data_IF_932113322129
#
_entry.id   IF_932113322129
#
_cell.length_a   1.000
_cell.length_b   1.000
_cell.length_c   1.000
_cell.angle_alpha   90.00
_cell.angle_beta   90.00
_cell.angle_gamma   90.00
#
_symmetry.space_group_name_H-M   'P 1'
#
loop_
_entity.id
_entity.type
_entity.pdbx_description
1 polymer ?
#
# COMPACT_ATOMS: atom_id res chain seq x y z
N UNK A 1 2.21 11.12 7.48
CA UNK A 1 1.18 9.69 6.66
C UNK A 1 1.96 9.58 5.62
N UNK A 2 2.47 8.26 5.19
CA UNK A 2 3.35 8.04 3.89
C UNK A 2 2.25 7.47 3.05
N UNK A 3 2.28 7.84 2.01
CA UNK A 3 1.88 7.28 0.63
C UNK A 3 2.76 6.32 -0.06
N UNK A 4 2.72 5.31 0.21
CA UNK A 4 3.94 4.53 -0.62
C UNK A 4 3.78 4.57 -1.99
N UNK A 5 2.90 4.05 -3.09
CA UNK A 5 2.73 4.51 -4.23
C UNK A 5 2.62 5.78 -4.75
N UNK A 6 2.73 6.95 -3.98
CA UNK A 6 3.13 8.23 -4.38
C UNK A 6 2.03 8.94 -4.52
N UNK A 7 0.78 8.11 -5.67
CA UNK A 7 0.19 8.89 -6.47
C UNK A 7 -1.11 7.69 -6.54
N UNK A 8 -2.18 7.96 -6.63
CA UNK A 8 -3.24 7.26 -6.91
C UNK A 8 -3.21 6.22 -8.29
N UNK A 9 -3.52 5.20 -7.92
CA UNK A 9 -3.25 3.90 -9.45
C UNK A 9 -4.30 4.33 -10.41
N UNK A 10 -4.25 4.34 -11.24
CA UNK A 10 -4.80 3.98 -12.45
C UNK A 10 -4.00 3.33 -13.86
N UNK A 11 -4.94 2.65 -14.35
CA UNK A 11 -4.62 1.63 -15.48
C UNK A 11 -3.53 1.85 -15.97
N UNK A 12 -3.38 3.16 -16.88
CA UNK A 12 -2.57 4.00 -17.39
C UNK A 12 -1.12 4.20 -16.52
N UNK A 13 -1.14 4.67 -15.63
CA UNK A 13 0.29 4.51 -14.67
C UNK A 13 1.20 3.24 -14.08
N UNK A 14 -0.48 2.22 -14.13
CA UNK A 14 0.29 0.69 -14.26
C UNK A 14 1.00 -0.02 -15.02
N UNK A 15 0.86 0.56 -16.34
CA UNK A 15 1.27 0.27 -17.94
C UNK A 15 2.33 0.44 -17.77
N UNK A 16 2.42 1.92 -17.66
CA UNK A 16 3.54 3.10 -17.97
C UNK A 16 4.50 2.56 -16.75
N UNK A 17 4.28 2.32 -15.57
CA UNK A 17 5.47 1.72 -14.61
C UNK A 17 5.80 -0.04 -14.29
N UNK A 18 4.95 -0.50 -15.60
CA UNK A 18 4.97 -1.95 -15.44
C UNK A 18 5.08 -1.99 -14.33
N UNK A 19 4.14 -2.42 -13.37
CA UNK A 19 3.76 -2.47 -12.08
C UNK A 19 3.69 -4.45 -11.86
N UNK A 20 4.35 -4.54 -11.11
CA UNK A 20 4.04 -6.48 -10.98
C UNK A 20 2.87 -6.89 -10.07
N UNK A 21 2.09 -5.73 -9.42
CA UNK A 21 1.14 -6.24 -8.67
C UNK A 21 0.32 -5.51 -9.27
N UNK A 22 -1.63 -5.94 -9.49
CA UNK A 22 -2.67 -6.17 -10.12
C UNK A 22 -3.33 -4.88 -9.66
N UNK A 23 -3.63 -4.38 -8.42
CA UNK A 23 -4.38 -3.52 -8.05
C UNK A 23 -3.21 -2.28 -7.54
N UNK A 24 -2.12 -2.47 -7.87
CA UNK A 24 -0.95 -1.50 -6.63
C UNK A 24 -0.26 -0.69 -7.67
N UNK A 25 0.51 0.39 -7.69
CA UNK A 25 1.62 0.76 -8.46
C UNK A 25 2.93 0.16 -7.28
N UNK A 26 4.10 -0.04 -7.93
CA UNK A 26 5.38 -0.12 -7.55
C UNK A 26 5.15 0.96 -6.34
N UNK A 27 5.86 0.41 -5.16
CA UNK A 27 6.09 1.02 -3.90
C UNK A 27 7.44 2.00 -3.87
N UNK A 28 7.00 3.39 -3.65
CA UNK A 28 8.35 4.29 -3.49
C UNK A 28 9.46 4.10 -1.95
N UNK A 29 10.26 3.55 -1.69
CA UNK A 29 10.86 2.82 -0.81
C UNK A 29 11.03 4.11 0.15
N UNK A 30 11.75 5.25 -1.07
CA UNK A 30 12.68 6.37 -0.15
C UNK A 30 12.00 7.12 0.43
N UNK A 31 10.76 7.39 0.81
CA UNK A 31 9.96 8.45 1.59
C UNK A 31 10.13 7.54 2.72
N UNK A 32 9.46 6.24 2.78
CA UNK A 32 9.22 5.42 4.10
C UNK A 32 11.07 5.24 4.58
N UNK A 33 11.58 4.75 4.02
CA UNK A 33 12.98 4.65 4.40
C UNK A 33 12.94 5.96 5.33
N UNK A 34 13.09 7.01 5.12
CA UNK A 34 13.45 8.51 5.24
C UNK A 34 13.04 8.99 6.95
N UNK A 35 11.38 8.51 6.82
CA UNK A 35 10.61 8.31 7.90
C UNK A 35 11.25 7.84 9.06
N UNK A 36 11.46 6.46 8.67
CA UNK A 36 11.75 5.31 10.00
C UNK A 36 13.25 5.39 10.15
N UNK A 37 14.25 6.18 9.06
CA UNK A 37 15.68 6.97 9.74
C UNK A 37 15.75 8.26 10.67
N UNK A 38 14.60 8.78 10.58
CA UNK A 38 14.63 9.71 11.07
C UNK A 38 13.84 9.94 12.73
N UNK A 39 12.97 8.80 12.77
CA UNK A 39 12.31 8.62 13.99
C UNK A 39 13.24 7.56 14.64
N UNK A 40 14.03 6.70 13.82
CA UNK A 40 14.97 6.09 14.86
C UNK A 40 14.15 4.41 15.72
N UNK A 41 14.63 4.11 16.30
CA UNK A 41 14.12 3.40 17.69
C UNK A 41 12.83 4.03 18.19
N UNK A 42 12.08 4.69 17.58
CA UNK A 42 11.16 5.31 18.55
C UNK A 42 9.42 4.63 17.74
N UNK A 43 10.14 3.95 16.71
CA UNK A 43 9.01 3.69 15.69
C UNK A 43 9.16 2.25 15.53
N UNK A 44 8.24 1.52 16.74
CA UNK A 44 8.23 0.18 17.23
C UNK A 44 7.56 -0.41 15.57
N UNK A 45 6.35 0.17 15.34
CA UNK A 45 5.23 -0.28 14.44
C UNK A 45 4.67 0.43 13.75
N UNK A 46 5.03 0.18 12.26
CA UNK A 46 3.97 0.90 10.85
C UNK A 46 2.59 0.63 10.87
N UNK A 47 1.50 1.24 10.95
CA UNK A 47 0.54 1.45 10.86
C UNK A 47 0.16 1.26 9.47
N UNK A 48 0.05 0.37 8.92
CA UNK A 48 -0.34 -0.34 7.15
C UNK A 48 -1.95 -0.44 7.20
N UNK A 49 -2.55 0.88 6.46
CA UNK A 49 -4.09 1.07 6.34
C UNK A 49 -3.99 1.02 4.60
N UNK A 50 -5.39 0.40 4.40
CA UNK A 50 -5.63 -0.09 3.21
C UNK A 50 -7.10 0.53 2.68
N UNK A 51 -7.57 1.26 1.93
CA UNK A 51 -8.99 1.81 1.90
C UNK A 51 -9.54 1.06 0.46
N UNK A 52 -10.53 0.60 0.64
CA UNK A 52 -11.22 -0.65 -0.96
C UNK A 52 -12.76 0.37 -0.90
N UNK A 53 -13.08 0.45 -2.59
CA UNK A 53 -14.14 0.67 -2.79
C UNK A 53 -14.77 -0.49 -3.30
N UNK A 54 -15.55 -1.72 -3.06
CA UNK A 54 -15.29 -2.79 -3.93
C UNK A 54 -16.22 -2.64 -5.13
N UNK A 55 -17.52 -1.65 -4.90
CA UNK A 55 -18.57 -1.53 -5.96
C UNK A 55 -18.83 0.08 -6.19
N UNK A 56 -17.60 0.55 -5.92
CA UNK A 56 -17.08 1.83 -6.45
C UNK A 56 -15.69 2.37 -6.97
N UNK A 57 -15.08 1.36 -7.40
CA UNK A 57 -14.07 1.14 -7.71
C UNK A 57 -13.24 2.12 -8.62
N UNK A 58 -14.15 2.76 -9.70
CA UNK A 58 -13.90 3.68 -10.74
C UNK A 58 -13.95 5.26 -10.55
N UNK A 59 -14.94 5.24 -9.78
CA UNK A 59 -15.34 7.06 -9.13
C UNK A 59 -15.66 7.27 -8.11
N UNK A 60 -15.01 6.39 -6.93
CA UNK A 60 -15.31 6.24 -5.64
C UNK A 60 -16.00 7.91 -4.60
N UNK A 61 -14.65 9.00 -5.36
CA UNK A 61 -14.91 10.24 -4.79
C UNK A 61 -16.08 10.86 -5.08
N UNK A 62 -16.63 10.54 -6.31
CA UNK A 62 -17.89 11.37 -7.22
C UNK A 62 -19.08 10.48 -6.44
N UNK A 63 -18.75 9.26 -6.36
CA UNK A 63 -20.10 8.27 -6.06
C UNK A 63 -20.21 8.87 -4.41
N UNK A 64 -19.43 9.20 -3.57
CA UNK A 64 -19.52 9.53 -2.21
C UNK A 64 -20.45 10.47 -2.18
N UNK A 65 -19.62 11.94 -3.27
CA UNK A 65 -20.75 13.02 -2.80
C UNK A 65 -22.12 13.11 -3.91
N UNK A 66 -22.44 12.44 -4.65
CA UNK A 66 -23.96 11.86 -5.68
C UNK A 66 -24.62 11.20 -4.66
N UNK A 67 -24.01 10.25 -3.29
CA UNK A 67 -25.09 9.55 -2.58
C UNK A 67 -24.99 7.88 -2.81
N UNK A 68 -24.11 7.83 -4.52
CA UNK A 68 -24.37 6.01 -4.35
C UNK A 68 -23.01 5.61 -4.02
N UNK A 69 -22.01 6.04 -2.98
CA UNK A 69 -21.17 5.03 -2.78
C UNK A 69 -21.97 4.14 -1.51
N UNK A 70 -21.45 2.97 -2.00
CA UNK A 70 -22.46 1.71 -1.20
C UNK A 70 -21.91 1.30 -0.07
N UNK A 71 -20.69 0.81 -0.28
CA UNK A 71 -19.55 0.29 1.05
C UNK A 71 -18.37 0.83 0.60
N UNK A 72 -17.40 1.09 1.67
CA UNK A 72 -16.09 1.22 2.20
C UNK A 72 -15.51 0.23 2.93
N UNK A 73 -14.58 -0.49 2.60
CA UNK A 73 -13.76 -1.42 3.30
C UNK A 73 -12.61 -0.66 3.76
N UNK A 74 -12.24 -0.65 5.21
CA UNK A 74 -11.47 -0.26 5.48
C UNK A 74 -10.19 -1.40 6.32
N UNK A 75 -9.39 -1.97 5.93
CA UNK A 75 -8.40 -2.52 6.45
C UNK A 75 -6.94 -1.79 7.18
N UNK A 76 -7.10 -2.55 8.53
CA UNK A 76 -5.76 -1.79 9.51
C UNK A 76 -4.80 -2.90 9.73
N UNK A 77 -3.67 -2.86 9.85
CA UNK A 77 -3.02 -3.93 10.37
C UNK A 77 -1.73 -3.15 11.03
N UNK A 78 -1.72 -3.35 11.72
CA UNK A 78 0.26 -3.21 12.63
C UNK A 78 0.83 -4.15 12.53
N UNK A 79 2.27 -3.56 11.78
CA UNK A 79 3.11 -4.23 10.77
C UNK A 79 4.40 -3.82 12.43
N UNK A 80 5.11 -4.96 12.81
CA UNK A 80 6.01 -4.67 14.23
C UNK A 80 7.32 -4.45 13.20
N UNK A 81 7.60 -3.20 13.08
CA UNK A 81 9.25 -2.78 12.59
C UNK A 81 9.98 -3.34 13.53
N UNK A 82 11.03 -4.58 13.11
CA UNK A 82 12.09 -4.94 13.14
C UNK A 82 13.27 -4.61 13.28
N UNK A 83 14.09 -4.53 14.01
CA UNK A 83 15.50 -3.68 14.16
C UNK A 83 16.27 -3.61 13.39
N UNK A 84 16.23 -4.81 12.12
CA UNK A 84 16.65 -5.03 11.35
C UNK A 84 16.62 -4.26 9.72
N UNK A 85 15.53 -3.07 10.22
CA UNK A 85 14.79 -2.27 9.18
C UNK A 85 14.86 -0.78 9.81
N UNK A 86 16.09 -0.60 10.78
CA UNK A 86 16.72 0.58 11.31
C UNK A 86 17.86 0.40 9.89
N UNK A 87 18.66 1.29 9.77
CA UNK A 87 19.44 1.83 8.92
C UNK A 87 19.70 2.31 7.86
N UNK A 88 20.73 2.90 7.22
CA UNK A 88 21.06 3.88 6.17
C UNK A 88 20.64 3.21 4.58
N UNK A 89 19.48 3.92 4.41
CA UNK A 89 19.01 3.17 3.04
C UNK A 89 19.56 4.26 2.07
N UNK A 90 20.32 5.16 2.31
CA UNK A 90 21.08 5.90 1.35
C UNK A 90 22.27 5.31 0.74
N UNK A 91 23.11 5.53 1.57
CA UNK A 91 24.62 4.84 1.55
C UNK A 91 24.83 3.45 1.88
N UNK A 92 24.14 2.43 2.61
CA UNK A 92 24.34 1.33 2.62
C UNK A 92 22.93 0.23 1.54
N UNK A 93 24.09 0.08 0.47
CA UNK A 93 23.22 -1.03 -0.28
C UNK A 93 22.59 -2.41 -0.14
N UNK A 94 23.23 -2.84 0.64
CA UNK A 94 22.88 -4.17 1.10
C UNK A 94 21.63 -3.96 2.18
N UNK A 95 21.98 -2.83 3.13
CA UNK A 95 20.36 -2.58 3.50
C UNK A 95 19.52 -1.83 2.61
N UNK A 96 19.47 -1.16 1.92
CA UNK A 96 18.53 -1.25 0.35
C UNK A 96 17.83 -1.62 0.10
N UNK A 97 18.93 -2.70 -0.44
CA UNK A 97 17.90 -4.50 -0.67
C UNK A 97 17.26 -5.22 -0.04
N UNK A 98 17.76 -4.98 1.07
CA UNK A 98 16.50 -6.10 2.38
C UNK A 98 15.44 -4.88 2.92
N UNK A 99 15.66 -3.70 2.53
CA UNK A 99 14.04 -3.01 2.96
C UNK A 99 13.62 -3.05 1.94
N UNK A 100 14.16 -3.00 0.30
CA UNK A 100 12.88 -3.17 -0.88
C UNK A 100 12.47 -4.24 -1.18
N UNK A 101 13.17 -5.63 -0.22
CA UNK A 101 12.54 -6.73 -0.19
C UNK A 101 11.83 -7.05 0.82
N UNK A 102 11.67 -6.14 1.92
CA UNK A 102 10.57 -6.25 2.73
C UNK A 102 9.29 -5.59 2.79
N UNK A 103 9.58 -4.36 1.84
CA UNK A 103 8.79 -3.80 1.50
C UNK A 103 7.83 -4.01 0.31
N UNK A 104 8.52 -5.06 -0.78
CA UNK A 104 7.79 -5.99 -1.72
C UNK A 104 7.30 -6.84 -1.11
N UNK A 105 7.48 -7.52 -0.23
CA UNK A 105 6.70 -8.68 0.11
C UNK A 105 5.15 -8.06 1.23
N UNK A 106 5.36 -6.82 1.88
CA UNK A 106 4.39 -6.27 2.73
C UNK A 106 3.24 -5.73 1.21
N UNK A 107 3.63 -5.49 0.52
CA UNK A 107 2.80 -4.70 -0.81
C UNK A 107 2.35 -5.98 -1.85
N UNK A 108 3.26 -7.35 -1.86
CA UNK A 108 2.44 -8.44 -2.44
C UNK A 108 1.14 -9.29 -1.63
N UNK A 109 1.52 -8.77 -0.48
CA UNK A 109 0.81 -9.35 0.77
C UNK A 109 -0.41 -8.20 0.56
N UNK A 110 -0.53 -6.79 0.27
CA UNK A 110 -1.58 -5.93 0.14
C UNK A 110 -2.33 -6.18 -1.10
N UNK A 111 -1.45 -6.51 -2.11
CA UNK A 111 -1.87 -6.89 -3.56
C UNK A 111 -2.95 -8.28 -3.54
N UNK A 112 -2.79 -9.07 -3.19
CA UNK A 112 -3.50 -10.08 -2.79
C UNK A 112 -4.77 -9.87 -2.12
N UNK A 113 -4.52 -9.34 -0.85
CA UNK A 113 -5.57 -8.81 0.09
C UNK A 113 -6.79 -8.11 -0.40
N UNK A 114 -6.21 -7.31 -1.15
CA UNK A 114 -7.21 -6.21 -2.35
C UNK A 114 -7.88 -7.05 -3.12
N UNK A 115 -7.57 -8.33 -4.00
CA UNK A 115 -8.12 -8.98 -5.01
C UNK A 115 -9.23 -9.83 -4.03
N UNK A 116 -8.70 -10.13 -2.85
CA UNK A 116 -9.37 -11.00 -1.50
C UNK A 116 -10.63 -10.31 -1.27
N UNK A 117 -10.57 -8.75 -1.10
CA UNK A 117 -11.45 -7.90 -0.82
C UNK A 117 -12.86 -7.83 -2.16
N UNK A 118 -11.94 -7.39 -3.30
CA UNK A 118 -12.63 -7.31 -4.42
C UNK A 118 -13.47 -8.36 -4.67
N UNK A 119 -13.16 -9.66 -4.91
CA UNK A 119 -13.24 -10.88 -5.13
C UNK A 119 -14.84 -11.79 -3.71
N UNK A 120 -14.79 -11.31 -2.84
CA UNK A 120 -15.90 -11.09 -1.83
C UNK A 120 -17.00 -10.38 -1.75
N UNK A 121 -16.81 -9.81 -2.44
CA UNK A 121 -18.09 -8.61 -2.87
C UNK A 121 -18.60 -9.06 -4.42
N UNK A 122 -17.75 -8.87 -4.89
CA UNK A 122 -18.39 -9.42 -6.67
C UNK A 122 -19.83 -10.88 -6.23
N UNK A 123 -19.07 -11.71 -5.33
CA UNK A 123 -20.20 -12.61 -5.24
C UNK A 123 -21.11 -12.39 -4.12
N UNK A 124 -21.26 -11.60 -3.57
CA UNK A 124 -22.23 -11.17 -2.25
C UNK A 124 -23.34 -9.87 -3.38
N UNK A 125 -23.58 -9.52 -4.66
CA UNK A 125 -24.30 -9.05 -5.07
C UNK A 125 -25.15 -9.57 -5.98
N UNK A 126 -25.86 -10.39 -5.90
CA UNK A 126 -27.22 -11.16 -6.32
C UNK A 126 -28.21 -11.37 -5.56
#
# INVERSE_FOLDING_TARGET
MNFVEGSRFTHEKHLQTRSPFRNLLPPKAAGIAMALNVLGEQFDKLLNVTLCYPENDKTPFYDMLSGKLTRIVVRVDMVPIDTGLHGDYVNDKNFKRRFQQWLNTLWKEKDEQIDNIKDSYKNAGH
#
